data_IF_392763384675
#
_entry.id   IF_392763384675
#
_cell.length_a   1.000
_cell.length_b   1.000
_cell.length_c   1.000
_cell.angle_alpha   90.00
_cell.angle_beta   90.00
_cell.angle_gamma   90.00
#
_symmetry.space_group_name_H-M   'P 1'
#
loop_
_entity.id
_entity.type
_entity.pdbx_description
1 polymer ?
#
# COMPACT_ATOMS: atom_id res chain seq x y z
N UNK A 1 5.93 -14.83 -0.62
CA UNK A 1 6.29 -13.57 -2.01
C UNK A 1 7.79 -14.35 -2.42
N UNK A 2 8.00 -14.66 -4.06
CA UNK A 2 9.29 -14.64 -4.05
C UNK A 2 10.27 -13.55 -4.11
N UNK A 3 11.36 -13.89 -3.92
CA UNK A 3 12.23 -12.69 -3.92
C UNK A 3 12.85 -11.79 -3.15
N UNK A 4 11.57 -11.96 -1.43
CA UNK A 4 11.57 -11.01 0.05
C UNK A 4 12.70 -12.19 0.83
N UNK A 5 13.74 -11.09 1.13
CA UNK A 5 14.44 -11.73 1.83
C UNK A 5 14.23 -12.54 3.42
N UNK A 6 14.83 -13.15 3.64
CA UNK A 6 14.06 -13.80 4.72
C UNK A 6 14.17 -13.14 6.33
N UNK A 7 15.36 -12.38 5.78
CA UNK A 7 15.54 -10.84 7.04
C UNK A 7 14.18 -10.11 7.45
N UNK A 8 13.44 -9.58 6.19
CA UNK A 8 11.90 -8.93 5.99
C UNK A 8 10.76 -10.20 6.59
N UNK A 9 10.71 -11.65 6.37
CA UNK A 9 9.80 -12.63 6.51
C UNK A 9 9.84 -12.94 7.58
N UNK A 10 10.92 -12.87 8.40
CA UNK A 10 11.44 -13.04 10.27
C UNK A 10 10.86 -11.79 10.96
N UNK A 11 11.07 -10.48 10.66
CA UNK A 11 10.34 -9.14 11.29
C UNK A 11 9.05 -9.59 11.75
N UNK A 12 8.79 -9.52 12.84
CA UNK A 12 6.66 -9.30 13.32
C UNK A 12 6.21 -8.14 12.47
N UNK A 13 6.80 -7.95 11.51
CA UNK A 13 6.35 -6.92 10.88
C UNK A 13 5.30 -7.66 9.70
N UNK A 14 6.21 -8.70 9.67
CA UNK A 14 5.39 -9.63 8.25
C UNK A 14 4.20 -10.24 8.77
N UNK A 15 3.99 -10.33 9.74
CA UNK A 15 2.53 -10.94 10.41
C UNK A 15 1.60 -10.48 10.52
N UNK A 16 1.50 -9.05 10.04
CA UNK A 16 0.44 -7.97 10.02
C UNK A 16 0.38 -8.43 8.64
N UNK A 17 -0.85 -8.91 8.12
CA UNK A 17 -0.66 -9.49 7.18
C UNK A 17 -1.29 -8.46 5.92
N UNK A 18 -1.43 -7.09 6.39
CA UNK A 18 -1.49 -5.98 5.12
C UNK A 18 -0.18 -5.75 4.65
N UNK A 19 0.59 -5.59 5.58
CA UNK A 19 2.35 -5.35 5.00
C UNK A 19 2.76 -6.26 3.75
N UNK A 20 2.42 -7.44 3.87
CA UNK A 20 2.96 -7.92 2.55
C UNK A 20 2.16 -7.93 1.23
N UNK A 21 0.51 -7.50 1.63
CA UNK A 21 -0.56 -6.83 0.63
C UNK A 21 0.43 -5.85 -0.04
N UNK A 22 1.04 -5.03 0.56
CA UNK A 22 1.49 -3.70 0.28
C UNK A 22 2.90 -3.60 -0.47
N UNK A 23 3.38 -4.68 -0.26
CA UNK A 23 4.90 -5.00 -0.90
C UNK A 23 4.34 -5.36 -2.17
N UNK A 24 3.51 -6.42 -2.13
CA UNK A 24 3.15 -7.21 -3.70
C UNK A 24 2.72 -6.08 -4.38
N UNK A 25 1.42 -5.23 -3.84
CA UNK A 25 1.30 -4.24 -4.92
C UNK A 25 2.23 -2.97 -5.12
N UNK A 26 3.44 -2.87 -4.49
CA UNK A 26 4.31 -1.81 -4.76
C UNK A 26 5.30 -2.94 -5.94
N UNK A 27 5.53 -4.13 -5.47
CA UNK A 27 6.07 -5.15 -6.70
C UNK A 27 5.18 -4.69 -8.30
N UNK A 28 4.37 -4.89 -8.12
CA UNK A 28 2.93 -4.56 -9.37
C UNK A 28 2.93 -3.45 -9.66
N UNK A 29 3.01 -2.49 -9.36
CA UNK A 29 3.00 -1.10 -9.68
C UNK A 29 3.97 -0.32 -10.43
N UNK A 30 5.51 -1.30 -10.23
CA UNK A 30 6.54 -0.74 -10.64
C UNK A 30 6.30 -1.87 -12.27
N UNK A 31 5.65 -3.07 -12.56
CA UNK A 31 5.26 -3.41 -13.77
C UNK A 31 4.34 -2.45 -14.27
N UNK A 32 3.27 -2.47 -13.74
CA UNK A 32 1.94 -1.91 -14.07
C UNK A 32 2.41 -0.47 -14.55
N UNK A 33 3.53 0.33 -14.65
CA UNK A 33 3.51 1.43 -15.24
C UNK A 33 4.74 1.71 -16.06
N UNK A 34 4.97 0.63 -16.63
CA UNK A 34 6.10 0.68 -17.63
C UNK A 34 5.45 0.93 -18.89
N UNK A 35 4.04 0.70 -19.28
CA UNK A 35 3.66 1.63 -20.35
C UNK A 35 3.35 3.36 -20.37
N UNK A 36 2.77 3.50 -18.91
CA UNK A 36 2.32 4.89 -18.95
C UNK A 36 3.74 5.64 -18.80
N UNK A 37 5.24 4.90 -18.09
CA UNK A 37 6.08 5.83 -18.35
C UNK A 37 6.69 6.58 -20.03
N UNK A 38 5.82 6.00 -20.99
CA UNK A 38 6.14 6.00 -22.56
C UNK A 38 5.64 7.34 -23.17
N UNK A 39 4.10 7.53 -22.34
CA UNK A 39 3.68 8.70 -22.81
C UNK A 39 3.42 9.76 -21.68
N UNK A 40 3.90 11.21 -22.35
CA UNK A 40 3.86 12.26 -21.37
C UNK A 40 3.02 12.43 -19.96
N UNK A 41 1.39 11.52 -21.02
CA UNK A 41 0.52 11.92 -19.68
C UNK A 41 0.60 11.04 -18.19
N UNK A 42 1.12 9.55 -19.43
CA UNK A 42 1.35 8.45 -18.46
C UNK A 42 2.46 8.39 -17.22
N UNK A 43 3.30 9.36 -17.66
CA UNK A 43 4.57 9.56 -16.87
C UNK A 43 3.71 10.60 -15.51
N UNK A 44 3.19 11.21 -15.59
CA UNK A 44 2.58 11.94 -14.51
C UNK A 44 2.11 10.88 -13.48
N UNK A 45 1.10 10.04 -14.14
CA UNK A 45 -0.04 9.10 -13.74
C UNK A 45 0.94 8.47 -12.64
N UNK A 46 1.68 7.69 -13.40
CA UNK A 46 3.02 6.63 -12.94
C UNK A 46 4.02 7.06 -11.62
N UNK A 47 4.51 8.17 -11.87
CA UNK A 47 4.98 8.53 -10.37
C UNK A 47 4.13 9.38 -9.34
N UNK A 48 2.84 9.12 -9.41
CA UNK A 48 2.17 9.36 -8.47
C UNK A 48 1.80 8.05 -7.85
N UNK A 49 1.29 7.09 -8.60
CA UNK A 49 1.02 6.12 -8.39
C UNK A 49 2.15 5.28 -7.64
N UNK A 50 2.98 5.45 -8.10
CA UNK A 50 4.48 4.80 -7.55
C UNK A 50 4.95 5.31 -6.36
N UNK A 51 4.58 6.63 -5.82
CA UNK A 51 4.81 7.46 -4.88
C UNK A 51 3.74 7.06 -3.60
N UNK A 52 2.49 6.96 -4.59
CA UNK A 52 1.61 7.08 -2.97
C UNK A 52 1.47 5.40 -2.81
N UNK A 53 1.68 4.16 -3.74
CA UNK A 53 2.12 3.04 -3.29
C UNK A 53 3.45 2.83 -2.59
N UNK A 54 4.34 3.44 -2.47
CA UNK A 54 5.50 3.07 -1.40
C UNK A 54 5.24 3.78 -0.33
N UNK A 55 4.72 4.97 -0.51
CA UNK A 55 3.88 5.76 1.20
C UNK A 55 2.89 4.33 1.50
N UNK A 56 2.19 3.65 1.36
CA UNK A 56 1.44 2.81 2.07
C UNK A 56 2.33 2.29 2.61
N UNK A 57 3.46 1.69 2.37
CA UNK A 57 4.59 0.30 3.05
C UNK A 57 5.04 0.98 3.86
N UNK A 58 5.71 2.70 3.79
CA UNK A 58 6.71 3.35 4.53
C UNK A 58 5.68 3.32 5.54
N UNK A 59 4.01 3.70 5.84
CA UNK A 59 3.91 4.35 6.98
C UNK A 59 3.38 3.34 7.65
N UNK A 60 3.11 2.19 6.90
CA UNK A 60 2.80 0.89 7.76
C UNK A 60 4.13 0.39 8.28
N UNK A 61 5.81 0.00 7.91
CA UNK A 61 6.83 0.48 8.06
C UNK A 61 7.09 1.02 9.81
N UNK A 62 6.87 2.56 9.27
CA UNK A 62 6.45 3.20 10.43
C UNK A 62 5.95 3.56 11.44
N UNK A 63 4.88 2.96 11.48
CA UNK A 63 3.57 3.03 12.40
C UNK A 63 4.11 1.74 13.31
N UNK A 64 4.42 0.64 12.35
CA UNK A 64 5.27 -0.94 13.12
C UNK A 64 6.33 -0.74 14.17
N UNK A 65 7.11 0.18 13.88
CA UNK A 65 8.51 0.47 14.49
C UNK A 65 7.87 1.28 15.83
N UNK A 66 6.71 2.22 15.96
CA UNK A 66 6.32 2.64 17.21
C UNK A 66 5.33 1.93 18.47
N UNK A 67 5.33 1.09 17.89
CA UNK A 67 4.65 -0.30 18.72
C UNK A 67 3.09 -0.27 18.94
N UNK A 68 2.57 -0.45 19.77
CA UNK A 68 1.27 -0.04 19.88
C UNK A 68 0.53 0.85 20.41
N UNK A 69 -0.60 1.19 20.01
CA UNK A 69 -1.61 2.52 20.09
C UNK A 69 -1.79 3.74 19.10
N UNK A 70 -1.79 5.40 19.43
CA UNK A 70 -2.06 6.28 19.27
C UNK A 70 -0.76 6.69 17.52
N UNK A 71 0.38 6.34 18.09
CA UNK A 71 1.34 6.96 17.61
C UNK A 71 1.49 5.42 15.91
N UNK A 72 0.94 4.66 16.52
CA UNK A 72 0.72 3.23 15.26
C UNK A 72 -0.47 3.78 14.47
N UNK A 73 -1.65 4.37 15.01
CA UNK A 73 -2.44 4.86 14.46
C UNK A 73 -2.83 5.55 13.84
N UNK A 74 -1.92 7.17 13.66
CA UNK A 74 -1.68 7.77 13.12
C UNK A 74 -0.93 7.27 11.83
N UNK A 75 0.38 6.71 11.77
CA UNK A 75 0.80 6.10 10.53
C UNK A 75 -0.10 5.33 9.96
N UNK A 76 -1.08 4.28 10.37
CA UNK A 76 -1.73 3.61 9.51
C UNK A 76 -2.85 4.48 9.17
N UNK A 77 -3.24 5.23 9.65
CA UNK A 77 -4.17 6.66 9.01
C UNK A 77 -3.53 7.18 7.86
N UNK A 78 -2.46 7.18 7.47
CA UNK A 78 -1.80 7.96 6.41
C UNK A 78 -1.39 7.30 5.52
N UNK A 79 -1.33 5.49 5.49
CA UNK A 79 -0.98 4.67 4.98
C UNK A 79 -2.39 4.77 4.12
N UNK A 80 -3.61 4.30 5.31
CA UNK A 80 -4.66 4.12 4.53
C UNK A 80 -5.07 5.38 3.78
N UNK A 81 -4.93 6.81 3.60
CA UNK A 81 -4.98 7.82 2.98
C UNK A 81 -4.22 7.60 1.21
N UNK A 82 -3.09 7.17 1.76
CA UNK A 82 -2.23 6.81 0.70
C UNK A 82 -2.63 5.36 -0.29
N UNK A 83 -3.65 4.88 0.54
CA UNK A 83 -3.55 3.73 -0.43
C UNK A 83 -5.30 4.07 -1.20
N UNK A 84 -5.89 4.91 -0.65
CA UNK A 84 -7.29 5.57 -1.18
C UNK A 84 -6.56 6.36 -2.53
N UNK A 85 -5.78 6.86 -2.32
CA UNK A 85 -5.14 7.94 -3.35
C UNK A 85 -4.49 7.06 -4.45
N UNK A 86 -3.58 5.86 -4.07
CA UNK A 86 -3.43 4.84 -5.48
C UNK A 86 -4.44 3.98 -6.00
N UNK A 87 -5.78 3.51 -5.54
CA UNK A 87 -6.87 3.53 -5.79
C UNK A 87 -7.07 4.50 -7.22
N UNK A 88 -7.55 5.82 -6.64
CA UNK A 88 -7.71 6.69 -7.65
C UNK A 88 -6.78 6.99 -8.62
N UNK A 89 -5.36 6.52 -8.61
CA UNK A 89 -4.39 7.09 -9.49
C UNK A 89 -4.24 5.36 -10.68
N UNK A 90 -4.65 4.22 -9.83
CA UNK A 90 -4.98 2.85 -10.76
C UNK A 90 -5.86 3.36 -11.93
N UNK A 91 -7.05 4.00 -11.11
CA UNK A 91 -8.32 3.99 -12.41
C UNK A 91 -8.09 5.47 -12.91
N UNK A 92 -7.35 6.28 -13.00
CA UNK A 92 -7.26 7.64 -13.56
C UNK A 92 -6.10 6.95 -14.74
N UNK A 93 -4.88 5.89 -13.91
CA UNK A 93 -4.45 5.12 -15.49
C UNK A 93 -4.99 4.15 -16.01
N UNK A 94 -6.04 3.84 -16.07
CA UNK A 94 -6.54 2.71 -16.97
C UNK A 94 -6.67 2.90 -18.20
N UNK A 95 -6.19 3.53 -19.25
CA UNK A 95 -5.94 3.30 -20.28
C UNK A 95 -4.62 2.55 -20.55
N UNK A 96 -4.23 2.79 -20.12
CA UNK A 96 -2.69 1.94 -19.75
C UNK A 96 -2.57 0.44 -19.56
N UNK A 97 -4.02 0.23 -19.00
CA UNK A 97 -3.69 -1.54 -18.39
C UNK A 97 -5.71 -2.01 -19.07
N UNK A 98 -5.15 -3.40 -18.44
CA UNK A 98 -5.92 -4.62 -19.20
C UNK A 98 -6.81 -4.40 -17.94
N UNK A 99 -8.66 -4.55 -18.07
CA UNK A 99 -9.59 -4.70 -17.46
C UNK A 99 -9.03 -5.80 -16.61
N UNK A 100 -8.26 -6.66 -16.32
CA UNK A 100 -8.14 -7.82 -15.15
C UNK A 100 -7.17 -7.06 -14.80
N UNK A 101 -5.94 -6.27 -15.01
CA UNK A 101 -5.25 -5.46 -14.15
C UNK A 101 -5.69 -4.54 -13.10
N UNK A 102 -6.66 -3.73 -13.83
CA UNK A 102 -6.92 -2.96 -13.20
C UNK A 102 -8.07 -3.43 -12.26
N UNK A 103 -8.92 -3.93 -12.65
CA UNK A 103 -9.87 -5.17 -11.34
C UNK A 103 -9.17 -5.83 -9.96
N UNK A 104 -8.00 -6.35 -10.71
CA UNK A 104 -7.03 -6.88 -9.41
C UNK A 104 -6.51 -6.07 -8.38
N UNK A 105 -6.03 -4.77 -9.23
CA UNK A 105 -5.15 -4.01 -8.43
C UNK A 105 -6.43 -3.08 -7.10
N UNK A 106 -7.44 -2.67 -7.96
CA UNK A 106 -8.70 -2.46 -7.43
C UNK A 106 -9.07 -3.09 -5.94
N UNK A 107 -9.08 -4.30 -6.50
CA UNK A 107 -9.62 -5.26 -5.30
C UNK A 107 -8.24 -5.35 -4.31
N UNK A 108 -7.37 -5.59 -5.01
CA UNK A 108 -6.07 -5.65 -3.67
C UNK A 108 -6.03 -4.66 -2.87
N UNK A 109 -6.17 -3.39 -3.33
CA UNK A 109 -6.26 -1.85 -2.39
C UNK A 109 -7.23 -2.00 -1.59
N UNK A 110 -8.67 -2.44 -1.96
CA UNK A 110 -9.96 -2.69 -1.51
C UNK A 110 -9.69 -3.19 -0.17
N UNK A 111 -8.94 -4.28 -0.18
CA UNK A 111 -8.26 -5.09 0.90
C UNK A 111 -7.57 -4.91 2.19
N UNK A 112 -6.54 -3.82 1.67
CA UNK A 112 -5.67 -3.03 2.33
C UNK A 112 -6.53 -1.94 2.90
N UNK A 113 -7.39 -1.49 2.49
CA UNK A 113 -8.06 -0.05 2.99
C UNK A 113 -9.39 -0.89 4.30
N UNK A 114 -9.64 -1.77 3.76
CA UNK A 114 -10.58 -2.43 4.81
C UNK A 114 -9.84 -2.79 5.96
N UNK A 115 -8.78 -3.64 6.01
CA UNK A 115 -7.85 -3.58 7.02
C UNK A 115 -7.12 -2.60 7.50
N UNK A 116 -6.70 -1.82 7.17
CA UNK A 116 -6.13 -0.36 7.67
C UNK A 116 -7.10 0.38 8.29
N UNK A 117 -8.28 0.26 7.77
CA UNK A 117 -9.52 1.11 8.31
C UNK A 117 -9.33 0.16 10.01
N UNK A 118 -9.92 -1.21 9.83
CA UNK A 118 -9.39 -1.80 11.26
C UNK A 118 -8.35 -1.69 12.37
N UNK A 119 -7.70 -2.17 11.62
CA UNK A 119 -6.30 -2.20 12.61
C UNK A 119 -5.62 -0.36 13.04
N UNK A 120 -6.59 0.45 12.38
CA UNK A 120 -6.14 1.49 12.99
C UNK A 120 -6.91 2.18 13.71
N UNK A 121 -8.16 1.62 14.00
CA UNK A 121 -9.21 1.66 14.73
C UNK A 121 -8.46 1.30 16.16
N UNK A 122 -8.45 -0.37 16.26
CA UNK A 122 -7.54 -0.89 17.01
C UNK A 122 -6.56 -0.48 17.56
N UNK A 123 -5.79 0.01 16.87
CA UNK A 123 -4.26 1.05 17.57
C UNK A 123 -5.15 2.17 18.70
N UNK A 124 -5.77 2.92 18.17
CA UNK A 124 -6.04 3.91 18.39
C UNK A 124 -6.88 3.99 20.04
N UNK A 125 -7.42 2.52 20.10
CA UNK A 125 -8.22 2.14 21.14
C UNK A 125 -7.12 1.37 22.19
N UNK A 126 -6.00 1.15 22.04
CA UNK A 126 -5.24 0.16 22.90
C UNK A 126 -4.73 1.29 23.83
N UNK A 127 -5.25 0.62 25.00
CA UNK A 127 -4.19 1.10 26.57
C UNK A 127 -3.19 0.39 27.31
N UNK A 128 -2.35 0.46 27.45
CA UNK A 128 -1.30 0.18 28.42
C UNK A 128 -1.97 -0.63 29.94
N UNK A 129 -1.67 -1.88 29.78
CA UNK A 129 -2.22 -2.78 31.40
C UNK A 129 -1.81 -1.60 32.02
#
# INVERSE_FOLDING_TARGET
MAGVPESIKQDPLWDFQVYPKALLLSDLAWDDTDRMMKDPRGRVIARQLVDSVCSICANIEEGHGRGFGKENAYFQRVALGSARESRGWYYRGRRFLTTEVLNHRVQLLNEIIAALVHSSGQQRKYRRP
#
